data_IF_255600653225
#
_entry.id   IF_255600653225
#
_cell.length_a   1.000
_cell.length_b   1.000
_cell.length_c   1.000
_cell.angle_alpha   90.00
_cell.angle_beta   90.00
_cell.angle_gamma   90.00
#
_symmetry.space_group_name_H-M   'P 1'
#
loop_
_entity.id
_entity.type
_entity.pdbx_description
1 polymer ?
#
# COMPACT_ATOMS: atom_id res chain seq x y z
N UNK A 1 -23.90 8.68 -21.17
CA UNK A 1 -22.18 8.20 -21.77
C UNK A 1 -22.62 8.91 -23.38
N UNK A 2 -21.76 9.71 -23.43
CA UNK A 2 -21.72 9.85 -24.49
C UNK A 2 -20.99 8.72 -25.47
N UNK A 3 -21.89 8.36 -26.80
CA UNK A 3 -21.33 7.04 -27.59
C UNK A 3 -20.76 7.50 -28.53
N UNK A 4 -21.35 8.61 -29.21
CA UNK A 4 -21.16 9.12 -30.93
C UNK A 4 -20.73 10.16 -30.01
N UNK A 5 -19.78 11.34 -31.28
CA UNK A 5 -19.39 13.09 -31.45
C UNK A 5 -19.49 12.83 -32.81
N UNK A 6 -20.26 14.22 -33.01
CA UNK A 6 -20.30 14.26 -34.78
C UNK A 6 -19.05 14.78 -35.48
N UNK A 7 -18.04 15.56 -34.27
CA UNK A 7 -16.95 15.74 -35.01
C UNK A 7 -16.20 14.43 -35.69
N UNK A 8 -16.09 13.15 -35.11
CA UNK A 8 -15.53 12.52 -35.80
C UNK A 8 -15.46 12.21 -37.45
N UNK A 9 -14.78 11.53 -38.21
CA UNK A 9 -14.12 12.04 -39.51
C UNK A 9 -13.82 13.27 -39.97
N UNK A 10 -14.28 14.50 -39.22
CA UNK A 10 -13.99 15.91 -39.46
C UNK A 10 -12.41 16.05 -39.33
N UNK A 11 -11.43 17.04 -40.01
CA UNK A 11 -10.51 17.77 -39.83
C UNK A 11 -9.94 17.69 -38.57
N UNK A 12 -8.95 17.19 -37.73
CA UNK A 12 -8.08 17.47 -36.80
C UNK A 12 -7.78 19.31 -36.77
N UNK A 13 -7.74 19.51 -35.48
CA UNK A 13 -6.87 21.25 -35.55
C UNK A 13 -5.70 21.18 -36.31
N UNK A 14 -4.88 20.28 -36.16
CA UNK A 14 -3.47 20.35 -36.97
C UNK A 14 -3.84 20.08 -38.41
N UNK A 15 -5.17 19.88 -38.92
CA UNK A 15 -5.39 19.81 -40.58
C UNK A 15 -4.82 18.57 -41.05
N UNK A 16 -3.79 17.40 -40.25
CA UNK A 16 -3.27 16.91 -41.29
C UNK A 16 -3.35 15.47 -41.07
N UNK A 17 -4.92 14.87 -40.50
CA UNK A 17 -5.40 13.83 -40.30
C UNK A 17 -7.21 13.94 -39.66
N UNK A 18 -7.91 12.92 -39.93
CA UNK A 18 -8.96 13.42 -39.02
C UNK A 18 -9.19 13.08 -37.71
N UNK A 19 -10.27 13.32 -37.12
CA UNK A 19 -10.62 13.20 -35.72
C UNK A 19 -11.23 11.77 -35.69
N UNK A 20 -10.44 10.69 -34.85
CA UNK A 20 -10.52 9.85 -34.46
C UNK A 20 -10.73 8.52 -33.09
N UNK A 21 -9.87 9.78 -32.20
CA UNK A 21 -9.23 9.47 -31.15
C UNK A 21 -10.09 10.59 -29.96
N UNK A 22 -10.86 10.38 -29.00
CA UNK A 22 -11.26 10.89 -28.15
C UNK A 22 -10.85 10.30 -26.39
N UNK A 23 -10.56 11.55 -25.78
CA UNK A 23 -10.32 10.79 -24.32
C UNK A 23 -11.21 10.11 -23.08
N UNK A 24 -11.47 9.38 -22.80
CA UNK A 24 -12.64 9.30 -21.35
C UNK A 24 -12.23 9.49 -20.18
N UNK A 25 -11.02 10.32 -19.51
CA UNK A 25 -11.01 11.04 -18.52
C UNK A 25 -10.94 13.06 -18.76
N UNK A 26 -10.10 13.35 -19.57
CA UNK A 26 -10.57 14.87 -19.76
C UNK A 26 -11.84 15.00 -19.44
N UNK A 27 -12.07 16.27 -19.25
CA UNK A 27 -13.19 17.47 -19.47
C UNK A 27 -13.17 18.09 -20.40
N UNK A 28 -14.17 18.24 -21.09
CA UNK A 28 -14.77 19.16 -22.23
C UNK A 28 -13.51 18.67 -23.12
N UNK A 29 -12.94 17.48 -23.61
CA UNK A 29 -12.14 17.44 -24.47
C UNK A 29 -12.83 17.12 -25.77
N UNK A 30 -12.19 17.42 -26.99
CA UNK A 30 -12.87 17.47 -28.54
C UNK A 30 -12.07 16.18 -28.48
N UNK A 31 -12.63 15.39 -30.07
CA UNK A 31 -11.99 14.16 -30.32
C UNK A 31 -10.88 14.98 -31.19
N UNK A 32 -9.46 13.83 -31.57
CA UNK A 32 -8.29 14.64 -32.02
C UNK A 32 -8.01 13.74 -33.17
N UNK A 33 -7.13 13.50 -34.24
CA UNK A 33 -6.22 12.68 -34.59
C UNK A 33 -5.49 11.99 -33.55
N UNK A 34 -4.90 10.76 -33.84
CA UNK A 34 -3.72 9.75 -32.85
C UNK A 34 -2.98 10.43 -32.84
N UNK A 35 -2.06 11.32 -33.72
CA UNK A 35 -0.36 11.91 -33.28
C UNK A 35 -1.13 13.50 -31.89
N UNK A 36 -2.28 13.85 -32.38
CA UNK A 36 -2.39 15.51 -31.96
C UNK A 36 -3.01 14.71 -30.27
N UNK A 37 -3.85 13.47 -29.83
CA UNK A 37 -4.37 12.99 -28.93
C UNK A 37 -2.67 12.76 -27.62
N UNK A 38 -1.79 11.84 -28.55
CA UNK A 38 -0.72 11.69 -27.59
C UNK A 38 -0.07 12.80 -27.29
N UNK A 39 0.31 13.55 -28.06
CA UNK A 39 0.93 14.85 -27.84
C UNK A 39 0.38 15.90 -26.62
N UNK A 40 -1.30 16.36 -26.58
CA UNK A 40 -1.78 16.67 -25.68
C UNK A 40 -1.73 15.61 -24.50
N UNK A 41 -1.64 14.10 -24.02
CA UNK A 41 -1.63 13.21 -23.39
C UNK A 41 0.18 12.87 -22.83
N UNK A 42 0.68 13.93 -23.65
CA UNK A 42 2.24 13.24 -22.80
C UNK A 42 2.42 13.46 -21.19
N UNK A 43 1.73 14.00 -21.01
CA UNK A 43 1.54 14.21 -19.01
C UNK A 43 0.70 13.53 -18.06
N UNK A 44 -0.23 13.42 -19.39
CA UNK A 44 -1.03 12.28 -18.71
C UNK A 44 -1.43 11.07 -19.34
N UNK A 45 0.38 9.99 -18.91
CA UNK A 45 -0.07 9.04 -20.10
C UNK A 45 -1.15 8.11 -19.61
N UNK A 46 -1.68 8.20 -18.47
CA UNK A 46 -3.07 7.17 -17.97
C UNK A 46 -4.09 7.22 -18.19
N UNK A 47 -4.36 8.26 -19.22
CA UNK A 47 -6.16 8.76 -19.45
C UNK A 47 -5.70 7.33 -20.72
N UNK A 48 -7.56 6.56 -20.96
CA UNK A 48 -8.07 5.68 -22.18
C UNK A 48 -7.85 6.78 -23.03
N UNK A 49 -7.91 6.33 -23.94
CA UNK A 49 -8.39 6.53 -25.26
C UNK A 49 -9.40 6.01 -26.00
N UNK A 50 -10.14 6.69 -26.29
CA UNK A 50 -11.51 5.81 -27.88
C UNK A 50 -11.30 6.28 -28.27
N UNK A 51 -11.00 4.88 -29.59
CA UNK A 51 -10.63 5.03 -30.93
C UNK A 51 -11.81 5.02 -31.64
N UNK A 52 -12.20 5.45 -32.53
CA UNK A 52 -13.12 5.11 -33.65
C UNK A 52 -12.69 3.82 -34.15
N UNK A 53 -13.53 2.86 -34.28
CA UNK A 53 -13.58 1.62 -35.39
C UNK A 53 -14.66 1.80 -36.24
N UNK A 54 -14.65 2.26 -37.54
CA UNK A 54 -15.35 2.71 -38.82
C UNK A 54 -15.78 1.42 -39.33
N UNK A 55 -15.38 0.37 -39.27
CA UNK A 55 -15.75 -0.77 -39.12
C UNK A 55 -16.84 -0.96 -38.91
N UNK A 56 -16.44 -1.20 -36.66
CA UNK A 56 -17.83 -1.46 -36.35
C UNK A 56 -18.50 -0.82 -35.69
N UNK A 57 -18.64 0.46 -36.29
CA UNK A 57 -19.40 1.61 -35.61
C UNK A 57 -19.33 1.95 -34.27
N UNK A 58 -17.98 1.86 -33.54
CA UNK A 58 -18.26 1.93 -32.46
C UNK A 58 -16.61 2.33 -31.62
N UNK A 59 -16.49 2.68 -30.13
CA UNK A 59 -14.99 3.46 -29.56
C UNK A 59 -14.91 2.00 -29.20
N UNK A 60 -13.57 1.73 -29.14
CA UNK A 60 -13.06 0.55 -29.18
C UNK A 60 -11.38 1.26 -27.77
N UNK A 61 -11.29 0.93 -26.77
CA UNK A 61 -10.56 1.39 -25.64
C UNK A 61 -9.32 0.65 -26.22
N UNK A 62 -8.31 1.81 -26.36
CA UNK A 62 -6.82 1.94 -26.34
C UNK A 62 -6.30 2.42 -24.86
N UNK A 63 -4.51 1.90 -24.84
CA UNK A 63 -3.56 2.29 -23.63
C UNK A 63 -3.01 3.12 -25.03
N UNK A 64 -2.23 3.88 -24.32
CA UNK A 64 -1.87 5.52 -24.79
C UNK A 64 -0.59 4.76 -26.07
N UNK A 65 0.26 3.67 -25.40
CA UNK A 65 1.24 3.16 -26.35
C UNK A 65 0.65 2.35 -27.48
N UNK A 66 -0.49 1.96 -27.72
CA UNK A 66 -1.10 1.31 -28.92
C UNK A 66 -2.17 2.17 -29.15
N UNK A 67 -1.86 3.82 -29.40
CA UNK A 67 -2.83 4.39 -30.49
C UNK A 67 -2.23 4.65 -31.53
N UNK A 68 -0.60 5.42 -31.20
CA UNK A 68 -0.43 5.28 -32.41
C UNK A 68 0.14 4.34 -33.66
N UNK A 69 -1.47 4.46 -34.78
CA UNK A 69 -1.46 3.52 -35.75
C UNK A 69 0.09 3.39 -36.76
N UNK A 70 0.67 1.79 -36.75
CA UNK A 70 1.99 1.61 -37.11
C UNK A 70 3.49 2.20 -36.62
N UNK A 71 3.12 2.88 -35.56
CA UNK A 71 4.07 3.04 -33.97
C UNK A 71 4.28 3.01 -32.99
N UNK A 72 4.77 2.66 -32.51
CA UNK A 72 4.47 2.37 -31.07
C UNK A 72 5.30 3.66 -29.77
N UNK A 73 3.99 4.51 -29.48
CA UNK A 73 4.55 5.42 -28.49
C UNK A 73 5.13 4.62 -27.07
N UNK A 74 6.08 4.86 -26.26
CA UNK A 74 6.33 4.70 -25.05
C UNK A 74 6.41 6.28 -24.09
N UNK A 75 5.92 5.86 -22.92
CA UNK A 75 6.03 6.96 -22.39
C UNK A 75 7.31 7.35 -22.22
N UNK A 76 7.71 8.37 -21.95
CA UNK A 76 9.47 8.60 -21.97
C UNK A 76 9.41 8.95 -20.50
N UNK A 77 10.70 8.37 -19.76
CA UNK A 77 10.82 8.96 -18.40
C UNK A 77 12.32 9.50 -18.34
N UNK A 78 12.31 11.01 -17.57
CA UNK A 78 13.13 11.94 -17.41
C UNK A 78 12.85 12.91 -18.67
N UNK A 79 13.42 14.20 -18.62
CA UNK A 79 13.64 15.07 -19.33
C UNK A 79 11.99 15.74 -19.75
N UNK A 80 11.32 15.50 -18.22
CA UNK A 80 10.19 15.99 -17.62
C UNK A 80 8.99 15.47 -18.76
N UNK A 81 9.12 14.41 -19.22
CA UNK A 81 8.63 13.61 -20.27
C UNK A 81 8.99 14.25 -22.08
N UNK A 82 9.67 14.47 -22.17
CA UNK A 82 10.08 15.04 -23.74
C UNK A 82 10.65 13.69 -24.24
N UNK A 83 11.47 13.40 -25.28
CA UNK A 83 12.20 12.78 -26.05
C UNK A 83 13.61 12.54 -25.42
N UNK A 84 14.10 11.52 -25.02
CA UNK A 84 15.43 11.49 -24.59
C UNK A 84 16.39 10.65 -25.82
N UNK A 85 17.56 11.65 -26.49
CA UNK A 85 18.16 11.15 -27.29
C UNK A 85 19.16 10.07 -27.07
N UNK A 86 19.04 9.51 -25.87
CA UNK A 86 19.87 8.31 -25.45
C UNK A 86 18.75 7.50 -24.48
N UNK A 87 17.60 6.99 -25.14
CA UNK A 87 16.94 6.46 -24.62
C UNK A 87 17.05 5.25 -24.18
N UNK A 88 16.55 4.29 -23.75
CA UNK A 88 16.48 2.56 -23.89
C UNK A 88 15.44 2.54 -24.96
N UNK A 89 15.55 1.20 -24.92
CA UNK A 89 14.73 0.69 -25.77
C UNK A 89 13.27 0.35 -25.11
N UNK A 90 11.83 0.73 -25.96
CA UNK A 90 10.81 0.58 -24.95
C UNK A 90 10.51 -0.44 -24.45
N UNK A 91 10.20 -0.71 -23.16
CA UNK A 91 9.60 -1.63 -21.87
C UNK A 91 8.53 -2.01 -21.79
N UNK A 92 7.74 -3.00 -21.89
CA UNK A 92 6.68 -3.17 -21.71
C UNK A 92 6.36 -3.16 -20.20
N UNK A 93 5.72 -2.32 -19.27
CA UNK A 93 4.76 -2.50 -18.11
C UNK A 93 4.08 -2.52 -17.70
N UNK A 94 3.81 -3.41 -16.62
CA UNK A 94 2.33 -3.17 -15.99
C UNK A 94 2.26 -1.63 -15.39
N UNK A 95 1.46 -0.83 -15.48
CA UNK A 95 1.56 0.71 -14.91
C UNK A 95 0.06 0.40 -13.94
N UNK A 96 0.11 0.55 -12.79
CA UNK A 96 -1.25 0.54 -12.36
C UNK A 96 -1.37 2.18 -12.23
N UNK A 97 -2.46 2.40 -12.18
CA UNK A 97 -3.09 3.99 -11.57
C UNK A 97 -4.40 3.17 -10.97
N UNK A 98 -5.38 4.62 -10.90
CA UNK A 98 -6.34 5.01 -10.32
C UNK A 98 -7.57 4.86 -11.05
N UNK A 99 -7.60 4.47 -12.20
CA UNK A 99 -8.51 4.34 -13.28
C UNK A 99 -8.32 3.03 -13.54
N UNK A 100 -7.07 2.46 -13.58
CA UNK A 100 -7.17 0.82 -13.88
C UNK A 100 -5.46 0.30 -13.85
N UNK A 101 -5.74 -0.95 -14.85
CA UNK A 101 -4.43 -1.52 -15.13
C UNK A 101 -3.83 -1.07 -16.20
N UNK A 102 -2.63 -0.48 -16.62
CA UNK A 102 -2.51 -0.39 -18.11
C UNK A 102 -1.30 -1.41 -18.13
N UNK A 103 -1.38 -2.18 -19.47
CA UNK A 103 0.27 -2.88 -20.23
C UNK A 103 0.65 -1.93 -21.05
N UNK A 104 1.82 -0.87 -20.78
CA UNK A 104 2.13 0.18 -21.22
C UNK A 104 3.33 0.09 -21.89
N UNK A 105 3.92 1.05 -22.83
CA UNK A 105 5.84 0.83 -22.88
C UNK A 105 6.11 1.99 -22.34
N UNK A 106 6.97 1.91 -22.00
CA UNK A 106 7.90 2.95 -20.50
C UNK A 106 9.40 2.82 -21.72
N UNK A 107 9.97 3.86 -21.83
CA UNK A 107 11.11 4.51 -22.09
C UNK A 107 12.35 4.93 -21.28
N UNK A 108 13.23 4.45 -20.91
CA UNK A 108 14.36 4.67 -19.64
C UNK A 108 15.39 5.89 -20.26
N UNK A 109 15.39 7.33 -19.83
CA UNK A 109 16.49 7.94 -19.91
C UNK A 109 17.82 7.31 -20.00
N UNK A 110 18.48 7.44 -20.59
CA UNK A 110 20.45 6.75 -20.73
C UNK A 110 21.47 8.08 -20.27
N UNK A 111 20.84 9.03 -20.26
CA UNK A 111 21.72 10.28 -20.35
C UNK A 111 22.82 9.88 -19.12
N UNK A 112 23.79 10.32 -18.87
CA UNK A 112 24.80 9.83 -18.54
C UNK A 112 24.68 10.58 -16.91
N UNK A 113 23.49 11.07 -16.61
CA UNK A 113 23.60 11.11 -15.28
C UNK A 113 22.75 10.21 -14.43
N UNK A 114 23.07 8.56 -14.96
CA UNK A 114 22.66 7.77 -14.18
C UNK A 114 21.94 7.57 -13.13
N UNK A 115 20.64 7.67 -13.57
CA UNK A 115 19.26 7.43 -12.58
C UNK A 115 19.41 6.10 -12.33
N UNK A 116 18.70 5.58 -11.85
CA UNK A 116 18.61 4.06 -11.76
C UNK A 116 17.12 3.97 -11.93
N UNK A 117 16.61 2.52 -12.92
CA UNK A 117 14.91 2.75 -13.29
C UNK A 117 14.47 2.90 -12.41
N UNK A 118 14.67 2.93 -11.12
CA UNK A 118 13.46 2.86 -9.77
C UNK A 118 13.47 4.26 -9.68
N UNK A 119 14.43 5.04 -9.61
CA UNK A 119 14.35 6.58 -9.07
C UNK A 119 13.66 7.49 -10.83
N UNK A 120 14.15 6.78 -11.55
CA UNK A 120 13.65 7.36 -12.85
C UNK A 120 11.83 7.45 -12.83
N UNK A 121 11.51 6.06 -12.37
CA UNK A 121 9.65 6.13 -12.12
C UNK A 121 9.53 6.66 -10.82
N UNK A 122 9.97 6.90 -9.68
CA UNK A 122 9.80 7.49 -8.57
C UNK A 122 9.63 9.05 -9.02
N UNK A 123 10.35 10.13 -9.62
CA UNK A 123 10.30 11.46 -10.31
C UNK A 123 9.00 11.12 -11.22
N UNK A 124 8.62 10.30 -11.65
CA UNK A 124 7.47 10.52 -12.87
C UNK A 124 5.80 9.53 -11.96
N UNK A 125 6.01 9.94 -10.69
CA UNK A 125 5.20 9.88 -8.89
C UNK A 125 4.82 7.78 -9.49
N UNK A 126 5.78 7.19 -10.05
CA UNK A 126 5.49 5.52 -9.81
C UNK A 126 6.17 4.82 -9.03
N UNK A 127 5.91 4.03 -7.99
CA UNK A 127 6.08 3.33 -7.26
C UNK A 127 6.78 2.12 -7.88
N UNK A 128 7.66 1.74 -8.16
CA UNK A 128 7.75 0.05 -8.56
C UNK A 128 8.02 -0.93 -7.88
N UNK A 129 7.43 -1.84 -8.58
CA UNK A 129 7.55 -3.44 -7.49
C UNK A 129 8.85 -4.09 -7.36
N UNK A 130 9.58 -3.36 -7.89
CA UNK A 130 11.24 -3.94 -7.67
C UNK A 130 12.42 -2.82 -8.18
N UNK A 131 13.39 -2.55 -7.63
CA UNK A 131 14.25 -1.80 -7.73
C UNK A 131 15.33 -2.12 -8.83
N UNK A 132 16.05 -2.61 -9.18
CA UNK A 132 16.76 -3.75 -10.36
C UNK A 132 16.07 -3.28 -11.15
N UNK A 133 15.29 -4.29 -11.93
CA UNK A 133 14.57 -4.65 -13.31
C UNK A 133 13.21 -4.00 -12.59
N UNK A 134 12.60 -2.64 -12.67
CA UNK A 134 11.14 -2.96 -12.42
C UNK A 134 10.46 -3.53 -14.22
N UNK A 135 9.48 -4.26 -13.81
CA UNK A 135 8.09 -4.88 -15.12
C UNK A 135 7.12 -4.16 -14.66
N UNK A 136 6.74 -3.49 -13.32
CA UNK A 136 5.64 -3.50 -12.56
C UNK A 136 5.82 -1.75 -12.05
N UNK A 137 4.71 -0.97 -12.03
CA UNK A 137 5.23 0.33 -11.04
C UNK A 137 3.33 0.35 -10.65
N UNK A 138 3.39 1.04 -9.62
CA UNK A 138 2.23 1.87 -8.99
C UNK A 138 2.18 2.94 -8.77
N UNK A 139 1.60 3.61 -9.18
CA UNK A 139 1.56 5.18 -8.93
C UNK A 139 1.20 5.43 -7.50
N UNK A 140 1.45 6.66 -7.21
CA UNK A 140 1.45 7.24 -5.68
C UNK A 140 -0.12 7.36 -5.02
N UNK A 141 -0.88 7.98 -6.49
CA UNK A 141 -2.61 7.73 -6.10
C UNK A 141 -3.16 6.72 -5.98
N UNK A 142 -2.73 5.11 -6.57
CA UNK A 142 -2.99 4.14 -6.55
C UNK A 142 -3.33 4.01 -4.97
N UNK A 143 -1.48 4.21 -4.44
CA UNK A 143 -0.89 3.63 -3.30
C UNK A 143 -1.90 4.34 -1.84
N UNK A 144 -2.33 6.30 -2.15
CA UNK A 144 -2.71 6.65 -1.42
C UNK A 144 -4.24 6.13 -1.00
N UNK A 145 -4.92 6.04 -2.75
CA UNK A 145 -6.43 5.44 -2.69
C UNK A 145 -6.98 4.03 -1.72
N UNK A 146 -5.44 3.39 -2.16
CA UNK A 146 -5.62 1.95 -1.27
C UNK A 146 -5.49 2.28 0.34
N UNK A 147 -4.35 3.03 1.04
CA UNK A 147 -4.56 3.74 2.51
C UNK A 147 -6.15 4.03 2.68
N UNK A 148 -6.04 4.62 2.30
CA UNK A 148 -7.41 5.35 2.64
C UNK A 148 -9.03 4.13 2.66
N UNK A 149 -8.96 2.97 1.37
CA UNK A 149 -9.91 2.21 1.18
C UNK A 149 -9.89 1.04 2.18
N UNK A 150 -8.51 0.64 2.79
CA UNK A 150 -8.56 -0.41 3.53
C UNK A 150 -9.25 0.32 4.95
N UNK A 151 -8.72 1.76 5.24
CA UNK A 151 -8.71 2.19 7.03
C UNK A 151 -10.63 2.42 6.81
N UNK A 152 -11.40 2.77 6.26
CA UNK A 152 -12.63 3.12 5.83
C UNK A 152 -13.42 2.08 5.51
N UNK A 153 -12.97 1.43 4.25
CA UNK A 153 -13.80 0.25 4.01
C UNK A 153 -13.55 -1.40 4.59
N UNK A 154 -12.68 -0.89 4.26
CA UNK A 154 -11.92 -2.43 4.87
C UNK A 154 -11.61 -3.05 3.77
N UNK A 155 -11.24 -3.00 2.83
CA UNK A 155 -11.01 -3.59 1.46
C UNK A 155 -10.08 -4.35 1.70
N UNK A 156 -10.26 -5.65 1.30
CA UNK A 156 -8.79 -6.51 0.64
C UNK A 156 -7.89 -5.92 -0.14
N UNK A 157 -7.17 -6.60 -0.42
CA UNK A 157 -5.84 -6.37 -1.41
C UNK A 157 -6.64 -7.08 -2.71
N UNK A 158 -7.22 -8.35 -2.33
CA UNK A 158 -7.47 -8.81 -3.50
C UNK A 158 -8.85 -7.67 -4.09
N UNK A 159 -9.75 -7.44 -3.14
CA UNK A 159 -11.28 -7.17 -3.88
C UNK A 159 -10.28 -5.31 -4.20
N UNK A 160 -9.40 -5.03 -3.73
CA UNK A 160 -9.49 -3.35 -5.01
C UNK A 160 -8.07 -4.31 -6.14
N UNK A 161 -7.34 -4.85 -5.64
CA UNK A 161 -7.31 -5.29 -7.17
C UNK A 161 -7.99 -5.62 -8.39
N UNK A 162 -8.83 -6.23 -7.93
CA UNK A 162 -9.65 -6.62 -9.27
C UNK A 162 -10.47 -5.52 -9.16
N UNK A 163 -11.18 -4.40 -8.76
CA UNK A 163 -11.41 -3.59 -9.05
C UNK A 163 -11.18 -2.42 -9.83
N UNK A 164 -9.30 -2.62 -9.59
CA UNK A 164 -8.35 -1.90 -10.54
C UNK A 164 -8.75 -2.41 -12.12
N UNK A 165 -8.11 -3.54 -12.37
CA UNK A 165 -8.61 -4.81 -13.36
C UNK A 165 -10.06 -4.54 -14.09
N UNK A 166 -11.28 -4.30 -13.22
CA UNK A 166 -12.71 -4.16 -13.50
C UNK A 166 -12.80 -2.65 -14.21
N UNK A 167 -11.83 -1.54 -13.82
CA UNK A 167 -11.58 -0.47 -14.61
C UNK A 167 -10.92 -0.22 -15.74
N UNK A 168 -10.04 -1.22 -15.98
CA UNK A 168 -9.32 -1.51 -17.27
C UNK A 168 -10.29 -1.94 -18.08
N UNK A 169 -11.08 -2.90 -17.89
CA UNK A 169 -11.82 -3.81 -18.46
C UNK A 169 -12.87 -4.78 -17.62
N UNK A 170 -14.12 -4.83 -17.70
CA UNK A 170 -15.29 -5.18 -17.01
C UNK A 170 -15.98 -5.98 -17.61
N UNK A 171 -15.36 -6.68 -18.26
CA UNK A 171 -16.07 -7.54 -19.30
C UNK A 171 -14.82 -8.72 -19.60
N UNK A 172 -13.63 -8.17 -19.81
CA UNK A 172 -12.78 -9.17 -20.79
C UNK A 172 -11.62 -8.97 -19.57
N UNK A 173 -11.72 -9.29 -18.45
CA UNK A 173 -10.89 -9.05 -17.28
C UNK A 173 -10.22 -10.13 -16.48
N UNK A 174 -10.33 -11.18 -17.19
CA UNK A 174 -9.20 -12.13 -17.41
C UNK A 174 -7.44 -11.98 -18.39
N UNK A 175 -7.97 -10.87 -19.34
CA UNK A 175 -7.09 -10.39 -20.61
C UNK A 175 -6.26 -8.86 -20.01
N UNK A 176 -6.82 -8.73 -18.63
CA UNK A 176 -5.83 -7.56 -17.51
C UNK A 176 -4.93 -8.60 -17.18
N UNK A 177 -4.11 -7.87 -16.93
CA UNK A 177 -2.77 -8.25 -15.98
C UNK A 177 -3.03 -8.18 -14.60
N UNK A 178 -2.59 -9.11 -14.07
CA UNK A 178 -2.80 -9.47 -12.70
C UNK A 178 -1.71 -9.22 -11.69
N UNK A 179 -1.88 -7.84 -10.84
CA UNK A 179 -0.47 -7.19 -10.68
C UNK A 179 -0.45 -7.39 -8.99
N UNK A 180 -1.97 -8.60 -8.50
CA UNK A 180 -1.50 -8.83 -7.05
C UNK A 180 -0.58 -8.94 -6.34
N UNK A 181 0.30 -9.81 -6.55
CA UNK A 181 1.27 -10.50 -5.97
C UNK A 181 2.30 -9.22 -5.64
N UNK A 182 2.82 -8.74 -6.57
CA UNK A 182 3.64 -7.56 -6.92
C UNK A 182 3.05 -5.89 -5.97
N UNK A 183 1.34 -5.72 -6.14
CA UNK A 183 1.11 -4.93 -5.19
C UNK A 183 1.04 -5.35 -3.91
N UNK A 184 0.88 -6.56 -3.22
CA UNK A 184 0.71 -7.16 -1.52
C UNK A 184 2.10 -6.75 -0.92
N UNK A 185 3.39 -6.71 -1.88
CA UNK A 185 4.33 -6.31 -1.33
C UNK A 185 4.82 -4.82 -1.31
N UNK A 186 4.21 -4.10 -2.52
CA UNK A 186 4.07 -2.75 -2.29
C UNK A 186 3.41 -2.09 -1.27
N UNK A 187 2.54 -2.29 -1.24
CA UNK A 187 1.50 -2.09 -0.17
C UNK A 187 2.25 -2.18 1.11
N UNK A 188 2.72 -3.14 1.92
CA UNK A 188 3.53 -3.44 3.17
C UNK A 188 4.30 -2.62 2.88
N UNK A 189 5.22 -2.28 2.22
CA UNK A 189 6.50 -1.00 1.79
C UNK A 189 5.97 -0.06 2.34
N UNK A 190 4.45 0.46 1.23
CA UNK A 190 4.12 1.49 1.47
C UNK A 190 3.45 2.10 3.10
N UNK A 191 3.05 1.07 3.30
CA UNK A 191 2.64 1.13 4.48
C UNK A 191 3.51 1.60 5.75
N UNK A 192 4.52 0.75 6.03
CA UNK A 192 6.09 1.06 6.54
C UNK A 192 6.68 2.51 6.50
N UNK A 193 6.35 3.12 5.28
CA UNK A 193 6.85 4.32 4.69
C UNK A 193 6.04 5.27 5.18
N UNK A 194 4.77 5.24 4.87
CA UNK A 194 3.72 6.08 5.61
C UNK A 194 4.40 6.46 7.21
N UNK A 195 4.35 5.09 8.01
CA UNK A 195 4.51 5.20 9.31
C UNK A 195 5.99 5.77 9.60
N UNK A 196 7.20 5.64 8.47
CA UNK A 196 7.97 6.52 9.17
C UNK A 196 8.12 7.95 8.98
N UNK A 197 7.31 8.48 7.90
CA UNK A 197 6.94 9.48 7.45
C UNK A 197 5.98 10.24 8.53
N UNK A 198 5.04 9.37 9.40
CA UNK A 198 4.70 10.34 9.92
C UNK A 198 5.27 10.53 11.24
N UNK A 199 6.42 9.45 11.67
CA UNK A 199 7.05 9.77 12.99
C UNK A 199 8.00 10.90 13.39
N UNK A 200 8.63 11.09 11.82
CA UNK A 200 9.21 12.39 11.33
C UNK A 200 10.68 12.10 11.65
N UNK A 201 10.66 10.89 11.78
CA UNK A 201 12.37 10.36 11.62
C UNK A 201 13.43 10.55 10.79
N UNK A 202 12.60 10.51 9.47
CA UNK A 202 13.42 11.09 8.21
C UNK A 202 14.29 12.58 8.24
N UNK A 203 13.74 13.56 9.15
CA UNK A 203 13.65 15.12 10.05
C UNK A 203 14.45 15.13 10.87
N UNK A 204 15.78 15.30 10.87
CA UNK A 204 16.79 15.54 12.14
C UNK A 204 16.30 14.08 13.45
N UNK A 205 15.83 13.01 13.06
CA UNK A 205 16.22 12.39 14.35
C UNK A 205 14.44 12.42 14.92
N UNK A 206 13.28 13.13 14.42
CA UNK A 206 12.06 13.03 14.81
C UNK A 206 11.77 12.92 15.72
N UNK A 207 10.95 12.20 16.34
CA UNK A 207 10.43 11.87 18.48
C UNK A 207 11.39 11.82 19.08
N UNK A 208 12.29 11.14 18.38
CA UNK A 208 13.79 11.03 19.28
C UNK A 208 14.60 11.80 19.68
N UNK A 209 14.42 12.73 19.37
CA UNK A 209 14.72 14.25 19.80
C UNK A 209 14.15 14.72 20.90
N UNK A 210 12.85 14.69 20.52
CA UNK A 210 11.73 15.33 21.75
C UNK A 210 11.45 14.84 22.57
N UNK A 211 11.13 13.58 22.67
CA UNK A 211 10.78 12.81 23.87
C UNK A 211 12.01 11.50 23.88
N UNK A 212 13.04 11.56 24.65
CA UNK A 212 14.59 10.90 24.83
C UNK A 212 14.24 9.58 25.99
N UNK A 213 13.38 9.99 26.96
CA UNK A 213 12.62 8.68 27.14
C UNK A 213 12.13 7.51 26.62
N UNK A 214 11.77 7.59 25.55
CA UNK A 214 10.84 6.92 24.48
C UNK A 214 11.82 6.06 24.16
N UNK A 215 11.41 4.66 23.55
CA UNK A 215 12.01 3.63 22.72
C UNK A 215 12.81 4.32 21.67
N UNK A 216 13.54 4.23 21.53
CA UNK A 216 14.40 4.71 20.14
C UNK A 216 14.00 4.33 18.94
N UNK A 217 14.07 4.48 17.69
CA UNK A 217 13.47 4.24 16.53
C UNK A 217 12.20 3.54 16.41
N UNK A 218 11.31 3.62 17.38
CA UNK A 218 9.99 3.62 16.79
C UNK A 218 8.95 4.12 16.42
N UNK A 219 8.78 3.70 15.24
CA UNK A 219 7.44 4.39 14.89
C UNK A 219 5.80 4.66 14.88
N UNK A 220 5.07 3.96 16.37
CA UNK A 220 4.25 3.48 17.17
C UNK A 220 3.71 5.46 17.62
N UNK A 221 2.57 4.92 17.43
CA UNK A 221 1.50 6.59 17.74
C UNK A 221 1.15 5.89 18.94
N UNK A 222 1.95 7.19 19.82
CA UNK A 222 1.24 7.15 21.16
C UNK A 222 0.63 7.87 21.35
N UNK A 223 -0.23 7.45 22.87
CA UNK A 223 -1.32 8.51 23.07
C UNK A 223 -1.14 9.91 23.55
N UNK A 224 -1.19 10.49 22.95
CA UNK A 224 -1.08 12.19 23.64
C UNK A 224 -2.00 12.77 24.67
N UNK A 225 -2.71 11.44 25.43
CA UNK A 225 -3.75 12.12 26.51
C UNK A 225 -3.20 11.38 28.29
N UNK A 226 -2.55 9.86 27.54
CA UNK A 226 -2.08 9.40 28.59
C UNK A 226 -0.73 10.30 29.50
N UNK A 227 -1.12 10.42 30.55
CA UNK A 227 -0.09 10.94 31.53
C UNK A 227 1.23 10.10 30.86
N UNK A 228 2.70 11.17 30.97
CA UNK A 228 3.80 10.45 30.43
C UNK A 228 4.88 11.26 31.30
N UNK A 229 5.77 10.60 32.27
CA UNK A 229 6.47 11.69 32.50
C UNK A 229 7.71 12.26 31.91
N UNK A 230 7.83 13.68 31.86
CA UNK A 230 9.11 14.35 30.99
C UNK A 230 8.30 14.60 29.82
N UNK A 231 7.31 14.39 29.39
CA UNK A 231 6.73 14.80 28.49
C UNK A 231 5.32 15.88 28.84
N UNK A 232 4.17 15.68 29.35
CA UNK A 232 2.68 15.78 29.82
C UNK A 232 2.75 15.72 31.08
N UNK A 233 3.50 15.42 31.99
CA UNK A 233 3.23 14.98 33.67
C UNK A 233 4.42 16.52 33.93
N UNK A 234 3.92 17.30 35.19
CA UNK A 234 5.06 17.61 35.86
C UNK A 234 5.78 16.88 36.66
N UNK A 235 7.50 17.39 36.75
CA UNK A 235 8.60 16.63 37.39
C UNK A 235 8.46 16.44 38.62
N UNK A 236 7.76 17.32 39.57
CA UNK A 236 7.43 17.02 40.97
C UNK A 236 6.15 16.17 41.40
N UNK A 237 5.45 15.12 39.83
CA UNK A 237 4.25 14.26 40.18
C UNK A 237 4.07 13.58 41.27
N UNK A 238 5.46 12.72 41.59
CA UNK A 238 6.31 11.77 42.47
C UNK A 238 5.72 12.32 44.11
N UNK A 239 6.11 14.12 44.35
CA UNK A 239 5.80 14.42 45.41
C UNK A 239 4.72 15.03 45.69
N UNK A 240 3.51 14.47 45.06
CA UNK A 240 2.48 15.03 45.63
C UNK A 240 2.00 13.73 46.52
N UNK A 241 0.65 14.43 47.30
CA UNK A 241 -0.14 13.52 48.55
C UNK A 241 -0.21 12.30 48.01
N UNK A 242 0.34 11.23 48.63
CA UNK A 242 -0.41 9.72 47.76
C UNK A 242 -2.16 9.89 47.07
N UNK A 243 -2.77 10.39 48.19
CA UNK A 243 -3.94 10.57 47.51
C UNK A 243 -4.52 10.99 46.01
N UNK A 244 -3.52 12.30 45.80
CA UNK A 244 -3.54 12.81 44.01
C UNK A 244 -2.55 12.21 43.03
N UNK A 245 -2.07 11.55 43.38
CA UNK A 245 -0.73 10.41 42.90
C UNK A 245 -1.64 9.71 41.75
N UNK A 246 -2.94 9.37 42.19
CA UNK A 246 -3.89 8.94 41.51
C UNK A 246 -4.27 9.66 39.58
N UNK A 247 -4.32 10.57 39.72
CA UNK A 247 -4.29 11.79 38.78
C UNK A 247 -3.07 11.32 37.33
N UNK A 248 -2.04 11.38 37.78
CA UNK A 248 -1.35 10.63 36.83
C UNK A 248 -0.95 9.60 36.48
N UNK A 249 -2.22 8.49 36.59
CA UNK A 249 -1.86 6.89 36.67
C UNK A 249 -1.93 6.53 35.20
N UNK A 250 -2.11 5.72 34.66
CA UNK A 250 -2.25 5.07 33.23
C UNK A 250 -3.09 4.21 33.21
N UNK A 251 -4.03 4.25 32.47
CA UNK A 251 -4.69 3.13 33.08
C UNK A 251 -4.76 2.40 31.47
N UNK A 252 -4.98 0.93 31.41
CA UNK A 252 -4.69 0.19 30.39
C UNK A 252 -6.09 -0.95 30.27
N UNK A 253 -6.67 -1.43 29.16
CA UNK A 253 -7.57 -2.37 28.95
C UNK A 253 -6.51 -3.39 28.22
N UNK A 254 -6.69 -4.64 28.58
CA UNK A 254 -6.16 -6.04 28.25
C UNK A 254 -7.29 -6.32 27.29
N UNK A 255 -7.27 -6.75 25.79
CA UNK A 255 -8.41 -7.79 25.27
C UNK A 255 -7.58 -8.66 23.97
N UNK A 256 -8.26 -9.78 23.96
CA UNK A 256 -7.90 -10.91 23.21
C UNK A 256 -8.39 -11.38 21.89
N UNK A 257 -8.65 -10.86 20.80
CA UNK A 257 -8.64 -11.30 19.43
C UNK A 257 -8.29 -12.83 18.93
N UNK A 258 -9.05 -13.73 19.51
CA UNK A 258 -8.98 -15.22 18.86
C UNK A 258 -9.34 -15.59 17.65
N UNK A 259 -9.35 -14.45 16.54
CA UNK A 259 -9.82 -14.72 15.18
C UNK A 259 -8.51 -14.24 14.38
N UNK A 260 -7.99 -13.64 15.24
CA UNK A 260 -6.53 -12.96 14.38
C UNK A 260 -5.55 -14.07 14.61
N UNK A 261 -5.69 -15.46 13.29
CA UNK A 261 -4.54 -16.73 13.09
C UNK A 261 -3.77 -15.99 11.89
N UNK A 262 -2.48 -17.24 12.52
CA UNK A 262 -1.54 -17.38 11.62
C UNK A 262 -1.29 -18.33 11.29
N UNK A 263 -1.37 -18.71 10.25
CA UNK A 263 -1.21 -20.27 9.66
C UNK A 263 0.83 -20.66 9.41
N UNK A 264 1.25 -21.90 9.52
CA UNK A 264 1.99 -22.09 9.48
C UNK A 264 2.70 -22.03 7.91
N UNK A 265 4.18 -21.34 7.77
CA UNK A 265 4.39 -21.17 6.62
C UNK A 265 4.98 -22.21 5.96
N UNK A 266 5.80 -23.18 5.17
CA UNK A 266 6.77 -23.86 4.31
C UNK A 266 8.09 -23.07 4.99
N UNK A 267 8.11 -21.82 3.95
CA UNK A 267 9.33 -21.01 3.97
C UNK A 267 9.51 -19.95 4.61
N UNK A 268 9.78 -20.54 6.30
CA UNK A 268 9.62 -19.69 6.82
C UNK A 268 11.19 -18.13 7.34
N UNK A 269 12.21 -18.76 6.74
CA UNK A 269 13.45 -18.24 6.84
C UNK A 269 13.17 -17.05 5.69
N UNK A 270 12.52 -17.13 4.97
CA UNK A 270 12.53 -15.37 4.14
C UNK A 270 11.23 -14.49 4.60
N UNK A 271 10.30 -14.94 5.62
CA UNK A 271 9.73 -14.23 6.06
C UNK A 271 9.75 -12.74 7.30
N UNK A 272 10.81 -12.00 7.04
CA UNK A 272 11.00 -11.18 8.09
C UNK A 272 9.52 -9.86 8.13
N UNK A 273 10.15 -9.70 9.31
CA UNK A 273 9.40 -8.45 9.49
C UNK A 273 9.99 -6.79 9.58
N UNK A 274 8.93 -6.12 8.80
CA UNK A 274 9.42 -5.02 8.43
C UNK A 274 9.09 -3.62 9.76
N UNK A 275 8.25 -4.07 10.46
CA UNK A 275 8.65 -3.48 11.57
C UNK A 275 9.25 -3.59 12.38
N UNK A 276 9.93 -4.87 12.53
CA UNK A 276 10.52 -5.00 13.50
C UNK A 276 11.11 -4.95 14.94
N UNK A 277 10.03 -5.20 15.59
CA UNK A 277 9.82 -4.51 17.07
C UNK A 277 9.33 -2.91 17.30
N UNK A 278 9.20 -2.16 16.21
CA UNK A 278 9.60 -0.57 16.34
C UNK A 278 7.86 -0.32 16.45
N UNK A 279 6.70 -0.84 16.43
CA UNK A 279 5.63 -0.48 16.28
C UNK A 279 4.81 -1.56 18.10
N UNK A 280 3.55 -1.58 17.50
CA UNK A 280 2.99 -1.88 18.37
C UNK A 280 3.59 -4.09 18.96
N UNK A 281 3.78 -4.64 18.41
CA UNK A 281 4.31 -6.24 18.63
C UNK A 281 6.13 -5.83 19.19
N UNK A 282 6.69 -6.63 19.97
CA UNK A 282 8.26 -6.93 20.05
C UNK A 282 9.22 -7.59 19.17
N UNK A 283 10.38 -7.63 18.77
CA UNK A 283 10.77 -7.83 18.46
C UNK A 283 11.19 -9.48 18.26
N UNK A 284 10.91 -10.25 17.03
CA UNK A 284 10.55 -11.69 17.08
C UNK A 284 11.33 -12.42 18.04
N UNK A 285 12.90 -12.57 17.93
CA UNK A 285 13.89 -13.09 18.21
C UNK A 285 14.22 -12.44 19.99
N UNK A 286 14.52 -11.81 20.70
CA UNK A 286 13.50 -10.85 21.54
C UNK A 286 12.80 -11.53 22.57
N UNK A 287 11.58 -11.55 21.73
CA UNK A 287 10.39 -12.00 22.39
C UNK A 287 10.55 -13.84 22.86
N UNK A 288 11.08 -14.91 21.41
CA UNK A 288 11.52 -15.99 21.59
C UNK A 288 12.18 -16.52 22.67
N UNK A 289 13.38 -15.58 23.03
CA UNK A 289 14.16 -15.42 24.11
C UNK A 289 13.17 -15.41 25.49
N UNK A 290 12.86 -14.47 25.57
CA UNK A 290 12.23 -13.98 26.50
C UNK A 290 10.71 -14.83 27.05
N UNK A 291 10.31 -15.81 26.20
CA UNK A 291 9.51 -17.07 26.72
C UNK A 291 9.91 -18.22 27.12
N UNK A 292 11.75 -18.26 26.28
CA UNK A 292 12.54 -19.53 27.30
C UNK A 292 12.54 -19.41 28.63
N UNK A 293 12.75 -18.33 28.75
CA UNK A 293 12.83 -17.97 30.12
C UNK A 293 11.91 -17.99 31.13
N UNK A 294 10.15 -17.68 30.90
CA UNK A 294 9.13 -17.71 31.20
C UNK A 294 8.63 -19.07 31.42
N UNK A 295 8.68 -19.56 32.77
CA UNK A 295 7.47 -20.63 33.70
C UNK A 295 6.79 -20.75 32.48
N UNK A 296 6.49 -22.08 32.16
CA UNK A 296 5.12 -22.59 31.50
C UNK A 296 3.89 -22.76 32.40
N UNK A 297 3.21 -21.76 33.03
CA UNK A 297 2.67 -22.40 34.20
C UNK A 297 1.20 -22.94 33.50
N UNK A 298 1.42 -24.16 33.80
CA UNK A 298 0.32 -25.15 33.52
C UNK A 298 -1.02 -25.07 34.35
N UNK A 299 -1.95 -24.25 33.67
CA UNK A 299 -3.51 -23.94 34.12
C UNK A 299 -3.66 -25.47 34.34
N UNK A 300 -4.37 -25.84 35.83
CA UNK A 300 -4.84 -26.87 36.12
C UNK A 300 -5.99 -27.10 35.10
N UNK A 301 -6.44 -28.00 35.39
CA UNK A 301 -7.94 -29.15 34.11
C UNK A 301 -8.73 -28.21 35.22
N UNK A 302 -9.48 -27.29 34.18
CA UNK A 302 -11.18 -26.90 34.82
C UNK A 302 -11.89 -28.14 35.89
N UNK A 303 -12.14 -27.58 36.92
CA UNK A 303 -12.84 -29.27 37.32
C UNK A 303 -14.23 -28.94 37.33
N UNK A 304 -14.50 -27.62 36.94
CA UNK A 304 -16.28 -27.38 36.66
C UNK A 304 -16.84 -27.88 35.70
N UNK A 305 -17.59 -29.09 35.24
CA UNK A 305 -18.34 -29.69 34.02
C UNK A 305 -18.73 -28.65 32.71
N UNK A 306 -19.09 -27.43 32.94
CA UNK A 306 -19.43 -26.24 32.38
C UNK A 306 -18.08 -25.33 31.43
N UNK A 307 -17.25 -26.10 32.49
CA UNK A 307 -15.88 -25.49 31.34
C UNK A 307 -15.37 -26.20 30.98
N UNK A 308 -15.70 -27.52 30.60
CA UNK A 308 -14.94 -28.68 29.95
C UNK A 308 -14.76 -28.34 28.54
N UNK A 309 -15.70 -27.79 27.43
CA UNK A 309 -15.83 -27.17 26.36
C UNK A 309 -14.40 -26.23 26.43
N UNK A 310 -13.71 -25.71 27.57
CA UNK A 310 -12.48 -25.02 27.20
C UNK A 310 -11.61 -25.76 27.54
N UNK A 311 -11.62 -26.57 27.78
CA UNK A 311 -10.29 -28.22 27.96
C UNK A 311 -10.53 -28.73 26.51
N UNK A 312 -11.80 -29.05 25.93
CA UNK A 312 -11.89 -29.60 24.78
C UNK A 312 -11.51 -28.95 23.44
N UNK A 313 -11.62 -27.55 23.61
CA UNK A 313 -11.40 -26.23 22.50
C UNK A 313 -10.38 -26.53 21.59
N UNK A 314 -8.73 -27.10 22.10
CA UNK A 314 -7.74 -26.53 21.95
C UNK A 314 -6.18 -27.17 21.25
N UNK A 315 -7.08 -27.92 20.19
CA UNK A 315 -5.79 -28.69 19.72
C UNK A 315 -6.00 -28.92 18.21
N UNK A 316 -7.14 -29.81 17.75
CA UNK A 316 -7.62 -29.74 16.58
C UNK A 316 -7.78 -28.53 15.17
N UNK A 317 -8.00 -27.71 15.98
CA UNK A 317 -8.65 -26.15 15.50
C UNK A 317 -7.34 -25.50 15.01
N UNK A 318 -6.19 -25.51 16.22
CA UNK A 318 -5.17 -24.78 15.59
C UNK A 318 -4.12 -25.33 15.48
N UNK A 319 -4.31 -26.32 14.38
CA UNK A 319 -3.56 -27.30 13.50
C UNK A 319 -2.67 -26.57 12.58
N UNK A 320 -1.74 -26.52 12.41
CA UNK A 320 -0.80 -26.31 11.52
C UNK A 320 -0.88 -24.43 11.25
N UNK A 321 -1.16 -23.57 12.77
CA UNK A 321 -1.42 -22.83 13.14
C UNK A 321 0.01 -22.16 13.72
N UNK A 322 0.51 -21.33 13.32
CA UNK A 322 1.75 -20.53 14.05
C UNK A 322 1.44 -19.22 15.35
N UNK A 323 0.46 -18.63 14.72
CA UNK A 323 -0.64 -17.77 15.91
C UNK A 323 -2.03 -17.94 15.76
N UNK A 324 -2.62 -17.99 17.29
CA UNK A 324 -3.64 -18.54 17.36
C UNK A 324 -4.54 -17.30 17.76
N UNK A 325 -3.79 -16.76 18.02
CA UNK A 325 -4.96 -14.98 18.71
C UNK A 325 -3.58 -14.09 18.68
N UNK A 326 -4.40 -12.91 18.89
CA UNK A 326 -3.05 -11.58 19.42
C UNK A 326 -3.74 -11.15 20.76
N UNK A 327 -2.99 -10.72 21.53
CA UNK A 327 -3.94 -9.95 23.25
C UNK A 327 -2.77 -8.75 23.12
N UNK A 328 -3.59 -8.01 22.92
CA UNK A 328 -3.66 -5.99 22.76
C UNK A 328 -3.52 -5.24 24.26
N UNK A 329 -2.86 -4.65 24.43
CA UNK A 329 -3.14 -3.57 25.48
C UNK A 329 -3.11 -2.44 24.98
N UNK A 330 -4.33 -1.80 25.41
CA UNK A 330 -4.70 -0.84 24.42
C UNK A 330 -4.89 0.19 26.33
N UNK A 331 -4.48 1.92 25.50
CA UNK A 331 -5.29 2.78 27.16
C UNK A 331 -6.82 3.32 26.56
N UNK A 332 -7.28 3.61 27.72
CA UNK A 332 -8.95 4.11 27.70
C UNK A 332 -9.37 4.63 26.50
N UNK A 333 -7.91 5.79 25.91
CA UNK A 333 -8.66 6.09 24.35
C UNK A 333 -8.39 5.83 23.48
N UNK A 334 -8.04 4.29 23.30
CA UNK A 334 -8.29 3.43 22.02
C UNK A 334 -6.62 3.69 21.75
N UNK A 335 -5.85 3.92 22.43
CA UNK A 335 -4.65 3.86 21.61
C UNK A 335 -3.60 2.64 22.33
N UNK A 336 -3.32 1.76 20.88
CA UNK A 336 -2.36 0.21 22.00
C UNK A 336 -1.42 1.11 21.64
N UNK A 337 -0.95 0.25 22.96
CA UNK A 337 0.41 0.39 23.97
C UNK A 337 1.32 -0.55 23.32
N UNK A 338 0.90 -2.28 23.34
CA UNK A 338 1.63 -3.06 22.98
C UNK A 338 0.90 -4.42 22.54
N UNK A 339 0.59 -5.26 21.97
CA UNK A 339 0.77 -6.44 21.12
C UNK A 339 1.32 -7.91 21.36
N UNK A 340 0.42 -8.80 21.38
CA UNK A 340 1.49 -9.96 21.64
C UNK A 340 0.80 -11.27 21.22
N UNK A 341 1.60 -12.14 20.34
CA UNK A 341 1.05 -13.35 19.51
C UNK A 341 0.56 -14.10 20.69
N UNK A 342 -0.34 -14.89 20.37
CA UNK A 342 -0.78 -16.31 21.35
C UNK A 342 -0.28 -17.39 20.61
N UNK A 343 0.35 -18.49 20.98
CA UNK A 343 0.55 -19.87 20.52
C UNK A 343 -0.04 -21.12 20.83
N UNK A 344 -0.94 -21.10 21.51
CA UNK A 344 -1.33 -21.73 22.66
C UNK A 344 -3.04 -21.52 22.82
N UNK A 345 -4.12 -20.54 22.20
CA UNK A 345 -5.02 -20.07 22.51
C UNK A 345 -4.54 -19.44 23.51
N UNK A 346 -5.47 -18.83 24.87
CA UNK A 346 -5.38 -18.13 26.05
C UNK A 346 -4.18 -18.42 27.01
N UNK A 347 -3.31 -18.89 26.63
CA UNK A 347 -2.02 -19.11 27.07
C UNK A 347 -0.74 -18.09 26.57
#
# INVERSE_FOLDING_TARGET
>A
MKEADSRIGTPCCCGSAPREVRCESCEHSVPFCWSCWVEAHRHTTSHWAQVWDSERGFFVRHDISTVLNNKTFAIPLGHEGSDCPNSSNPLLMTLVRVNGVHATRVAFCGCASRVSKWRQLFDANLFPATCTDPQSAFSFDVLNDWHISTLQGKTSAYDFVRKLRRLSDNVFTGNVPDPIKQFMFVARIWTLLKAEKRSGKAYLGGMNILNPSRPKDTVQVLCPICPEAGVNVPPQWLQKPPALRHLYSQHFCLDGNMKLINYGKKNYSHDVSLFAGRVYMAEESSFKHYLATVPQIQKDKAICNHLKVVNSANRAKFKNMSVTGVVTCQCDHGFIWSSVDLVRGEK
#
